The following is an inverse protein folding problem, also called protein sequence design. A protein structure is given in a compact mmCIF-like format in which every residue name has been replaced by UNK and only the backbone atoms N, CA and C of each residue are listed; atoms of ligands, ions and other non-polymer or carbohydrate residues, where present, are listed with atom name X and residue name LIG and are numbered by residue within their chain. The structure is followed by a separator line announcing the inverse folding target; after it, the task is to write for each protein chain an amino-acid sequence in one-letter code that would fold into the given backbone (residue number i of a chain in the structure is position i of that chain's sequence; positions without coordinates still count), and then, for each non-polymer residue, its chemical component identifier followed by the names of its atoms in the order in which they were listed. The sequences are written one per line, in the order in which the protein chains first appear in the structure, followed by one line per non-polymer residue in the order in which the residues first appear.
data_IF_657515428362
#
_entry.id   IF_657515428362
#
_cell.length_a   1.000
_cell.length_b   1.000
_cell.length_c   1.000
_cell.angle_alpha   90.00
_cell.angle_beta   90.00
_cell.angle_gamma   90.00
#
_symmetry.space_group_name_H-M   'P 1'
#
loop_
_entity.id
_entity.type
_entity.pdbx_description
1 polymer ?
#
# COMPACT_ATOMS: atom_id res chain seq x y z
N UNK A 1 -2.86 57.85 -6.48
CA UNK A 1 -2.55 56.69 -5.51
C UNK A 1 -1.16 56.96 -5.95
N UNK A 2 -0.27 56.46 -4.93
CA UNK A 2 1.19 57.11 -4.61
C UNK A 2 1.58 55.76 -5.07
N UNK A 3 2.93 55.95 -5.73
CA UNK A 3 3.63 54.47 -5.96
C UNK A 3 4.06 53.53 -4.80
N UNK A 4 3.97 54.19 -3.38
CA UNK A 4 4.10 53.28 -2.27
C UNK A 4 2.97 52.34 -2.41
N UNK A 5 1.67 53.02 -2.51
CA UNK A 5 0.22 51.64 -2.55
C UNK A 5 0.54 51.23 -3.79
N UNK A 6 1.25 51.16 -5.16
CA UNK A 6 1.24 50.43 -5.92
C UNK A 6 1.67 49.79 -5.95
N UNK A 7 3.08 49.83 -5.10
CA UNK A 7 4.39 48.54 -5.17
C UNK A 7 3.54 47.61 -3.81
N UNK A 8 3.05 48.14 -2.70
CA UNK A 8 2.28 47.61 -1.69
C UNK A 8 1.24 46.22 -2.15
N UNK A 9 0.86 46.82 -3.04
CA UNK A 9 -0.27 45.98 -3.88
C UNK A 9 0.02 45.26 -4.45
N UNK A 10 1.45 45.47 -5.24
CA UNK A 10 1.77 44.64 -6.03
C UNK A 10 2.24 43.79 -5.38
N UNK A 11 3.37 43.56 -3.82
CA UNK A 11 3.91 42.99 -3.16
C UNK A 11 3.09 42.02 -2.58
N UNK A 12 1.75 42.61 -2.09
CA UNK A 12 0.58 41.36 -1.41
C UNK A 12 -0.06 40.25 -2.55
N UNK A 13 0.04 40.83 -3.55
CA UNK A 13 -0.33 40.22 -4.70
C UNK A 13 0.35 39.17 -5.43
N UNK A 14 1.59 39.37 -5.29
CA UNK A 14 2.96 38.40 -5.27
C UNK A 14 3.24 37.39 -4.42
N UNK A 15 3.16 37.78 -3.26
CA UNK A 15 3.44 36.73 -1.75
C UNK A 15 1.91 36.01 -1.91
N UNK A 16 1.11 36.57 -2.09
CA UNK A 16 -0.74 35.78 -2.53
C UNK A 16 -0.31 34.75 -3.18
N UNK A 17 0.67 34.68 -4.76
CA UNK A 17 0.45 33.94 -5.87
C UNK A 17 1.54 33.07 -5.49
N UNK A 18 2.37 33.36 -5.19
CA UNK A 18 3.46 32.19 -4.28
C UNK A 18 3.06 31.61 -3.66
N UNK A 19 2.39 32.15 -2.24
CA UNK A 19 2.08 31.61 -1.48
C UNK A 19 1.26 30.47 -1.63
N UNK A 20 0.32 30.47 -2.53
CA UNK A 20 -0.81 29.72 -3.05
C UNK A 20 0.00 28.56 -4.22
N UNK A 21 0.75 28.63 -5.07
CA UNK A 21 1.55 28.00 -5.65
C UNK A 21 2.43 27.13 -4.82
N UNK A 22 3.16 27.27 -4.15
CA UNK A 22 3.92 26.74 -3.09
C UNK A 22 2.99 25.60 -2.34
N UNK A 23 2.30 25.92 -2.00
CA UNK A 23 1.38 25.26 -0.80
C UNK A 23 0.31 24.25 -1.85
N UNK A 24 0.30 24.52 -3.50
CA UNK A 24 -0.51 23.29 -4.42
C UNK A 24 0.79 22.34 -4.81
N UNK A 25 1.96 22.77 -4.93
CA UNK A 25 3.09 22.50 -5.57
C UNK A 25 2.89 21.24 -4.14
N UNK A 26 3.17 21.55 -2.84
CA UNK A 26 3.96 20.69 -1.86
C UNK A 26 2.74 19.64 -1.44
N UNK A 27 1.23 20.28 -1.75
CA UNK A 27 0.40 19.40 -1.25
C UNK A 27 0.17 18.10 -2.74
N UNK A 28 0.61 18.52 -3.42
CA UNK A 28 0.70 17.58 -4.55
C UNK A 28 1.82 16.49 -4.57
N UNK A 29 2.82 17.28 -4.31
CA UNK A 29 3.74 15.98 -4.28
C UNK A 29 4.13 15.15 -2.83
N UNK A 30 3.83 15.52 -1.78
CA UNK A 30 3.37 14.94 -0.63
C UNK A 30 2.27 13.81 -0.57
N UNK A 31 1.02 14.30 -0.95
CA UNK A 31 0.04 13.43 -1.26
C UNK A 31 0.36 12.09 -2.23
N UNK A 32 1.04 12.86 -3.63
CA UNK A 32 1.63 11.66 -4.54
C UNK A 32 2.61 10.82 -4.12
N UNK A 33 3.61 10.98 -2.79
CA UNK A 33 4.68 10.36 -2.10
C UNK A 33 4.25 9.73 -1.18
N UNK A 34 3.28 10.03 -0.44
CA UNK A 34 2.91 9.35 1.13
C UNK A 34 1.84 8.08 -0.20
N UNK A 35 0.87 8.09 -0.78
CA UNK A 35 -0.41 7.24 -1.43
C UNK A 35 0.87 6.66 -2.40
N UNK A 36 2.02 6.62 -2.79
CA UNK A 36 2.44 5.40 -3.39
C UNK A 36 3.19 4.67 -2.62
N UNK A 37 3.65 5.14 -1.65
CA UNK A 37 4.49 4.51 -0.54
C UNK A 37 3.35 3.36 0.06
N UNK A 38 2.48 4.17 0.50
CA UNK A 38 1.23 3.15 1.02
C UNK A 38 1.19 2.23 0.68
N UNK A 39 0.59 2.30 -0.75
CA UNK A 39 -0.20 1.76 -1.49
C UNK A 39 1.23 0.28 -2.25
N UNK A 40 2.76 0.31 -2.26
CA UNK A 40 3.45 -0.45 -2.19
C UNK A 40 3.75 -0.87 -1.17
N UNK A 41 3.67 -0.71 0.13
CA UNK A 41 3.85 -1.47 0.44
C UNK A 41 2.73 -2.16 1.59
N UNK A 42 1.31 -1.88 1.72
CA UNK A 42 0.24 -2.44 1.76
C UNK A 42 -0.22 -4.08 0.43
N UNK A 43 0.44 -2.98 -0.73
CA UNK A 43 0.38 -4.30 -1.86
C UNK A 43 1.61 -5.45 -1.59
N UNK A 44 2.46 -5.34 -1.57
CA UNK A 44 3.63 -6.20 -1.10
C UNK A 44 3.04 -6.87 0.18
N UNK A 45 3.05 -6.24 1.07
CA UNK A 45 2.48 -7.53 2.22
C UNK A 45 1.50 -8.29 2.11
N UNK A 46 0.22 -7.45 1.28
CA UNK A 46 -1.11 -8.41 1.07
C UNK A 46 -0.74 -9.64 -0.16
N UNK A 47 -0.04 -9.16 -0.94
CA UNK A 47 0.75 -9.69 -2.13
C UNK A 47 1.83 -10.96 -1.70
N UNK A 48 1.83 -11.05 -0.24
CA UNK A 48 3.50 -11.58 -0.15
C UNK A 48 2.68 -12.47 1.04
N UNK A 49 1.64 -12.40 1.42
CA UNK A 49 0.47 -13.04 2.71
C UNK A 49 -0.42 -13.69 2.27
N UNK A 50 -0.79 -13.52 0.61
CA UNK A 50 -2.02 -14.21 0.00
C UNK A 50 -1.04 -15.05 -0.53
N UNK A 51 0.16 -14.91 -1.56
CA UNK A 51 0.79 -16.03 -2.11
C UNK A 51 1.55 -16.67 -1.07
N UNK A 52 1.87 -16.26 0.13
CA UNK A 52 2.14 -17.70 0.90
C UNK A 52 1.48 -18.65 1.20
N UNK A 53 0.18 -18.02 1.57
CA UNK A 53 -1.38 -18.51 1.84
C UNK A 53 -1.44 -19.88 0.81
N UNK A 54 -1.80 -18.97 -1.05
CA UNK A 54 -1.91 -20.26 -2.12
C UNK A 54 -0.97 -21.24 -2.14
N UNK A 55 0.63 -20.68 -1.60
CA UNK A 55 1.59 -21.43 -1.65
C UNK A 55 1.16 -22.48 -1.16
N UNK A 56 1.11 -22.73 0.02
CA UNK A 56 0.86 -23.70 1.14
C UNK A 56 -0.39 -24.09 0.74
N UNK A 57 -1.83 -24.05 0.46
CA UNK A 57 -3.02 -24.63 0.04
C UNK A 57 -2.83 -25.53 -1.45
N UNK A 58 -1.86 -24.93 -2.16
CA UNK A 58 -1.42 -25.66 -3.37
C UNK A 58 -0.53 -27.16 -2.88
N UNK A 59 0.46 -26.75 -1.94
CA UNK A 59 1.19 -28.04 -1.59
C UNK A 59 0.37 -28.87 -0.82
N UNK A 60 -0.56 -28.49 0.70
CA UNK A 60 -1.69 -29.38 0.82
C UNK A 60 -2.48 -30.31 0.32
N UNK A 61 -2.85 -29.87 -1.13
CA UNK A 61 -3.59 -30.02 -2.19
C UNK A 61 -3.40 -31.27 -2.65
N UNK A 62 -1.62 -31.22 -3.04
CA UNK A 62 -0.72 -32.20 -3.91
C UNK A 62 -0.70 -33.35 -2.79
N UNK A 63 0.15 -33.00 -1.43
CA UNK A 63 0.44 -34.11 -0.04
C UNK A 63 -1.23 -34.62 0.02
N UNK A 64 -2.38 -34.15 0.26
CA UNK A 64 -3.71 -34.98 0.22
C UNK A 64 -3.75 -35.96 -1.16
N UNK A 65 -3.55 -35.37 -2.25
CA UNK A 65 -3.47 -36.39 -3.94
C UNK A 65 -2.95 -37.81 -3.43
N UNK A 66 -1.44 -37.48 -2.63
CA UNK A 66 -0.52 -38.56 -2.48
C UNK A 66 -0.78 -39.41 -1.16
N UNK A 67 -1.88 -38.99 -0.48
CA UNK A 67 -2.76 -40.15 0.73
C UNK A 67 -2.27 -39.75 1.50
N UNK A 68 -1.35 -38.65 2.09
CA UNK A 68 -0.63 -38.27 3.36
C UNK A 68 -1.76 -37.63 4.74
N UNK A 69 -1.60 -38.27 5.55
CA UNK A 69 -2.57 -37.77 6.83
C UNK A 69 -2.35 -36.16 6.90
N UNK A 70 -3.74 -36.47 6.85
CA UNK A 70 -4.13 -34.68 7.67
C UNK A 70 -3.08 -34.15 8.80
N UNK A 71 -2.80 -34.61 9.77
CA UNK A 71 -1.93 -34.49 10.63
C UNK A 71 -0.12 -34.16 9.91
N UNK A 72 -0.02 -34.33 9.35
CA UNK A 72 1.31 -34.45 8.86
C UNK A 72 1.42 -33.51 7.46
N UNK A 73 0.07 -33.20 6.85
CA UNK A 73 -0.48 -32.01 5.81
C UNK A 73 -0.32 -30.55 7.52
N UNK A 74 -0.93 -30.56 8.04
CA UNK A 74 -0.73 -29.38 9.09
C UNK A 74 0.51 -29.09 9.26
N UNK A 75 1.23 -30.12 9.79
CA UNK A 75 2.00 -30.22 10.33
C UNK A 75 3.61 -29.32 9.43
N UNK A 76 3.37 -29.56 8.34
CA UNK A 76 4.36 -29.22 6.69
C UNK A 76 3.91 -28.14 6.33
N UNK A 77 3.11 -27.70 6.13
CA UNK A 77 1.85 -26.33 5.15
C UNK A 77 1.82 -25.39 6.55
N UNK A 78 1.55 -25.98 7.94
CA UNK A 78 1.25 -24.86 8.66
C UNK A 78 -0.17 -24.23 8.87
N UNK A 79 -0.84 -24.97 7.96
CA UNK A 79 -2.53 -24.87 7.50
C UNK A 79 -3.16 -25.71 8.60
N UNK A 80 -4.46 -25.06 8.99
CA UNK A 80 -5.34 -25.49 9.90
C UNK A 80 -5.62 -27.24 9.35
N UNK A 81 -6.01 -28.07 9.95
CA UNK A 81 -6.81 -29.01 9.92
C UNK A 81 -7.76 -28.67 8.85
N UNK A 82 -9.27 -27.89 9.69
CA UNK A 82 -10.18 -27.59 8.55
C UNK A 82 -9.78 -26.68 7.00
N UNK A 83 -9.21 -26.04 7.05
CA UNK A 83 -8.06 -26.02 5.55
C UNK A 83 -8.24 -27.15 5.09
N UNK A 84 -7.16 -28.35 5.11
CA UNK A 84 -6.96 -29.09 4.88
C UNK A 84 -7.73 -30.64 4.60
N UNK A 85 -8.50 -30.69 5.48
CA UNK A 85 -10.27 -31.51 5.30
C UNK A 85 -11.18 -30.55 4.12
N UNK A 86 -10.87 -29.39 4.18
CA UNK A 86 -11.86 -28.24 3.18
C UNK A 86 -11.00 -28.52 1.07
N UNK A 87 -9.91 -28.86 1.41
CA UNK A 87 -9.33 -28.80 0.19
C UNK A 87 -9.76 -29.98 -0.16
#
# INVERSE_FOLDING_TARGET
MGILEIVRMQDRRDGRLEGKLEGKLEGKLEGRLEGKLEGKLEGKLEGRLEGQHEAALKIAAELKKEGLTVDFIAKTTKLSLEEIASL
#
